data_IF_977360604097
#
_entry.id   IF_977360604097
#
_cell.length_a   1.000
_cell.length_b   1.000
_cell.length_c   1.000
_cell.angle_alpha   90.00
_cell.angle_beta   90.00
_cell.angle_gamma   90.00
#
_symmetry.space_group_name_H-M   'P 1'
#
loop_
_entity.id
_entity.type
_entity.pdbx_description
1 polymer ?
#
# COMPACT_ATOMS: atom_id res chain seq x y z
N UNK A 1 16.49 -31.20 -37.59
CA UNK A 1 16.73 -30.26 -36.21
C UNK A 1 16.34 -29.13 -36.59
N UNK A 2 15.24 -28.24 -36.18
CA UNK A 2 15.09 -27.14 -35.70
C UNK A 2 15.21 -26.16 -34.28
N UNK A 3 15.96 -25.97 -33.88
CA UNK A 3 15.92 -25.45 -32.66
C UNK A 3 14.99 -24.20 -32.40
N UNK A 4 14.10 -24.71 -31.38
CA UNK A 4 13.04 -23.31 -30.93
C UNK A 4 14.05 -22.56 -29.99
N UNK A 5 14.03 -21.12 -29.66
CA UNK A 5 14.58 -20.68 -28.79
C UNK A 5 12.82 -20.03 -28.15
N UNK A 6 12.43 -20.80 -26.76
CA UNK A 6 11.95 -19.50 -25.87
C UNK A 6 12.72 -18.91 -25.53
N UNK A 7 11.70 -17.35 -25.35
CA UNK A 7 12.36 -16.36 -24.77
C UNK A 7 10.96 -16.28 -23.86
N UNK A 8 12.05 -16.25 -22.83
CA UNK A 8 11.26 -15.99 -21.30
C UNK A 8 10.50 -14.76 -21.28
N UNK A 9 9.59 -14.46 -21.04
CA UNK A 9 9.37 -13.21 -20.48
C UNK A 9 9.46 -13.04 -18.96
N UNK A 10 10.42 -12.32 -18.36
CA UNK A 10 10.15 -11.47 -17.14
C UNK A 10 9.13 -10.56 -16.92
N UNK A 11 8.19 -11.14 -16.01
CA UNK A 11 7.09 -10.27 -15.51
C UNK A 11 7.57 -9.47 -14.58
N UNK A 12 7.78 -8.29 -14.73
CA UNK A 12 8.32 -7.08 -13.76
C UNK A 12 7.23 -6.56 -13.26
N UNK A 13 6.60 -6.86 -11.92
CA UNK A 13 5.85 -6.13 -11.24
C UNK A 13 6.47 -5.05 -10.38
N UNK A 14 5.47 -3.96 -10.75
CA UNK A 14 5.73 -2.99 -10.28
C UNK A 14 5.50 -2.65 -8.52
N UNK A 15 6.20 -2.45 -8.06
CA UNK A 15 5.63 -2.23 -6.30
C UNK A 15 4.70 -0.90 -5.97
N UNK A 16 4.02 -1.22 -5.24
CA UNK A 16 3.31 -0.34 -4.61
C UNK A 16 4.31 0.76 -3.47
N UNK A 17 4.44 1.88 -3.02
CA UNK A 17 5.65 2.68 -2.54
C UNK A 17 4.98 3.07 -1.11
N UNK A 18 5.49 3.45 -0.47
CA UNK A 18 5.36 4.35 0.84
C UNK A 18 6.48 4.11 1.89
N UNK A 19 7.71 4.75 2.20
CA UNK A 19 8.07 5.06 3.21
C UNK A 19 9.27 5.91 2.36
N UNK A 20 10.19 7.13 3.16
CA UNK A 20 10.73 8.29 3.01
C UNK A 20 12.51 8.07 2.26
N UNK A 21 12.02 8.84 0.68
CA UNK A 21 13.34 8.60 0.31
C UNK A 21 13.72 10.37 -0.17
N UNK A 22 14.81 9.94 -0.78
CA UNK A 22 15.33 11.51 -1.28
C UNK A 22 14.93 11.12 -3.06
N UNK A 23 14.84 12.34 -3.88
CA UNK A 23 14.28 12.59 -5.01
C UNK A 23 14.82 13.63 -5.76
N UNK A 24 14.79 13.27 -6.98
CA UNK A 24 14.71 14.15 -7.81
C UNK A 24 13.37 14.26 -8.81
N UNK A 25 13.46 15.81 -9.55
CA UNK A 25 12.51 16.30 -10.43
C UNK A 25 13.48 15.63 -12.03
N UNK A 26 12.87 14.95 -12.74
CA UNK A 26 13.41 14.97 -13.89
C UNK A 26 12.02 15.19 -15.16
N UNK A 27 12.67 15.11 -16.48
CA UNK A 27 11.78 15.37 -17.64
C UNK A 27 10.94 14.18 -17.50
N UNK A 28 11.18 13.27 -16.76
CA UNK A 28 10.08 12.00 -16.54
C UNK A 28 8.59 11.30 -15.69
N UNK A 29 9.65 12.86 -14.75
CA UNK A 29 8.54 12.70 -13.18
C UNK A 29 9.37 12.94 -11.88
N UNK A 30 8.84 12.27 -10.82
CA UNK A 30 9.37 12.20 -9.77
C UNK A 30 10.23 11.08 -9.88
N UNK A 31 11.74 11.14 -9.34
CA UNK A 31 12.71 9.81 -9.41
C UNK A 31 12.96 9.86 -7.98
N UNK A 32 13.12 8.31 -7.34
CA UNK A 32 13.75 8.18 -5.98
C UNK A 32 15.38 7.97 -6.12
N UNK A 33 15.97 8.78 -5.02
CA UNK A 33 17.81 8.55 -5.28
C UNK A 33 18.21 8.47 -4.22
N UNK A 34 19.39 7.50 -4.21
CA UNK A 34 19.86 7.25 -3.02
C UNK A 34 21.46 8.36 -2.72
N UNK A 35 20.78 8.84 -0.83
CA UNK A 35 21.80 9.89 -0.39
C UNK A 35 23.66 8.93 0.17
N UNK A 36 23.75 9.27 -0.24
CA UNK A 36 25.29 8.73 0.37
C UNK A 36 25.92 9.37 1.62
N UNK A 37 25.64 10.50 2.18
CA UNK A 37 25.70 10.98 3.50
C UNK A 37 24.46 11.05 4.54
N UNK A 38 23.35 10.90 4.40
CA UNK A 38 21.88 11.07 5.00
C UNK A 38 22.01 9.76 5.22
N UNK A 39 21.95 9.44 6.49
CA UNK A 39 21.70 7.93 7.18
C UNK A 39 20.47 7.98 7.91
N UNK A 40 19.42 6.99 7.78
CA UNK A 40 18.27 6.56 8.96
C UNK A 40 19.02 5.96 10.00
N UNK A 41 18.78 6.96 11.24
CA UNK A 41 19.26 6.18 12.31
C UNK A 41 17.88 5.67 13.33
N UNK A 42 16.95 6.11 13.24
CA UNK A 42 15.98 5.45 13.62
C UNK A 42 14.46 5.31 12.57
N UNK A 43 14.20 4.69 12.59
CA UNK A 43 12.37 4.55 12.18
C UNK A 43 11.30 4.22 13.19
N UNK A 44 10.71 4.87 14.08
CA UNK A 44 9.74 4.59 14.73
C UNK A 44 7.78 4.49 14.16
N UNK A 45 7.67 3.20 13.68
CA UNK A 45 6.50 2.99 12.75
C UNK A 45 5.59 2.45 13.65
N UNK A 46 4.23 3.22 13.73
CA UNK A 46 2.47 2.96 13.80
C UNK A 46 1.82 2.37 12.90
N UNK A 47 1.41 1.35 13.26
CA UNK A 47 0.06 1.30 12.31
C UNK A 47 -1.36 0.49 12.55
N UNK A 48 -2.40 0.86 12.33
CA UNK A 48 -3.49 0.59 12.21
C UNK A 48 -4.36 1.08 11.36
N UNK A 49 -5.67 0.21 11.42
CA UNK A 49 -6.99 0.68 10.85
C UNK A 49 -7.19 1.86 10.27
N UNK A 50 -7.07 2.42 11.18
CA UNK A 50 -7.81 3.93 10.94
C UNK A 50 -6.52 4.74 10.46
N UNK A 51 -5.29 4.59 10.81
CA UNK A 51 -4.06 5.58 10.88
C UNK A 51 -2.67 4.92 10.93
N UNK A 52 -1.58 5.26 10.02
CA UNK A 52 -0.22 5.35 10.16
C UNK A 52 0.08 6.40 10.72
N UNK A 53 1.31 6.35 11.17
CA UNK A 53 2.24 7.25 11.75
C UNK A 53 3.28 6.55 11.83
N UNK A 54 4.67 7.72 11.64
CA UNK A 54 5.76 7.60 11.46
C UNK A 54 6.73 8.31 11.89
N UNK A 55 7.92 8.13 12.31
CA UNK A 55 8.94 8.63 13.36
C UNK A 55 10.36 8.77 12.88
N UNK A 56 10.89 9.54 11.38
CA UNK A 56 12.07 8.97 11.25
C UNK A 56 13.39 10.04 12.02
N UNK A 57 14.16 9.66 12.47
CA UNK A 57 15.25 10.13 13.06
C UNK A 57 16.62 9.90 11.61
N UNK A 58 16.94 10.90 11.10
CA UNK A 58 18.08 11.15 10.07
C UNK A 58 19.10 11.48 10.47
N UNK A 59 19.87 11.47 10.33
CA UNK A 59 21.56 12.11 10.55
C UNK A 59 22.60 12.42 9.02
N UNK A 60 22.99 13.47 9.11
CA UNK A 60 23.99 14.13 8.40
C UNK A 60 25.64 13.43 8.60
N UNK A 61 25.96 12.54 7.69
CA UNK A 61 27.66 11.87 8.11
C UNK A 61 28.15 13.29 7.32
N UNK A 62 27.75 13.99 6.86
CA UNK A 62 29.24 14.74 5.95
C UNK A 62 29.34 16.19 7.24
N UNK A 63 30.29 17.23 5.92
CA UNK A 63 30.90 18.01 6.46
C UNK A 63 29.99 19.52 6.00
N UNK A 64 29.59 19.47 5.33
CA UNK A 64 28.10 20.98 4.63
C UNK A 64 26.57 20.48 4.87
N UNK A 65 26.08 21.08 5.06
CA UNK A 65 24.67 21.69 4.67
C UNK A 65 24.23 20.59 3.59
N UNK A 66 23.44 19.61 3.80
CA UNK A 66 22.38 19.18 2.56
C UNK A 66 21.13 19.71 2.54
N UNK A 67 21.21 19.94 1.14
CA UNK A 67 19.61 20.24 0.93
C UNK A 67 19.22 19.15 0.15
N UNK A 68 17.86 18.97 0.33
CA UNK A 68 17.19 17.53 -0.44
C UNK A 68 15.87 18.06 -0.79
N UNK A 69 14.82 17.39 -1.71
CA UNK A 69 14.01 17.12 -1.98
C UNK A 69 13.59 15.90 -1.62
N UNK A 70 12.82 15.64 -0.56
CA UNK A 70 12.36 14.36 0.34
C UNK A 70 10.85 14.03 -0.21
N UNK A 71 11.03 12.70 -0.70
CA UNK A 71 9.94 12.07 -1.13
C UNK A 71 9.08 11.18 -0.28
N UNK A 72 7.85 11.19 -0.07
CA UNK A 72 7.19 10.64 0.69
C UNK A 72 6.05 9.41 -0.37
N UNK A 73 6.31 8.50 -0.99
CA UNK A 73 4.89 8.03 -1.77
C UNK A 73 3.91 7.76 -0.88
N UNK A 74 2.98 7.62 -1.64
CA UNK A 74 1.75 6.52 -0.71
C UNK A 74 1.36 4.86 -1.39
N UNK A 75 1.20 4.30 -0.53
CA UNK A 75 0.62 3.06 -1.56
C UNK A 75 -0.64 3.35 -2.18
N UNK A 76 -0.43 2.11 -3.68
CA UNK A 76 -0.85 2.31 -4.78
C UNK A 76 -2.38 1.97 -4.57
N UNK A 77 -3.18 2.75 -5.05
CA UNK A 77 -4.50 2.55 -4.61
C UNK A 77 -4.90 1.70 -6.49
N UNK A 78 -5.00 0.28 -6.67
CA UNK A 78 -5.72 -0.32 -7.41
C UNK A 78 -7.10 -0.99 -7.17
N UNK A 79 -7.98 0.06 -8.52
CA UNK A 79 -9.22 -0.76 -8.22
C UNK A 79 -9.36 -2.16 -8.08
N UNK A 80 -10.55 -2.43 -7.22
CA UNK A 80 -10.71 -3.64 -7.39
C UNK A 80 -12.32 -3.87 -6.98
N UNK A 81 -13.24 -3.69 -7.84
CA UNK A 81 -14.64 -3.51 -8.36
C UNK A 81 -15.66 -4.37 -7.87
N UNK A 82 -14.71 -5.95 -7.24
CA UNK A 82 -14.98 -7.15 -6.86
C UNK A 82 -15.23 -7.33 -5.28
N UNK A 83 -14.48 -6.59 -4.86
CA UNK A 83 -13.65 -6.68 -3.57
C UNK A 83 -14.74 -5.46 -2.78
N UNK A 84 -14.60 -5.58 -1.35
CA UNK A 84 -15.03 -4.19 -0.41
C UNK A 84 -13.42 -3.95 -0.18
N UNK A 85 -13.26 -2.93 -0.89
CA UNK A 85 -11.87 -2.03 -0.17
C UNK A 85 -12.07 -0.72 -0.01
N UNK A 86 -11.98 -0.34 1.58
CA UNK A 86 -11.71 0.86 1.80
C UNK A 86 -10.60 1.98 1.53
N UNK A 87 -11.10 2.42 0.46
CA UNK A 87 -10.14 3.44 0.56
C UNK A 87 -9.73 4.28 0.83
N UNK A 88 -8.91 5.94 1.24
CA UNK A 88 -8.92 6.45 1.82
C UNK A 88 -10.05 7.78 1.33
N UNK A 89 -10.90 8.58 2.37
CA UNK A 89 -12.06 9.40 1.97
C UNK A 89 -11.75 11.11 1.68
N UNK A 90 -10.35 11.17 1.89
CA UNK A 90 -9.74 12.71 2.30
C UNK A 90 -10.63 12.97 1.34
N UNK A 91 -10.13 14.45 1.20
CA UNK A 91 -10.12 15.84 0.18
C UNK A 91 -9.78 15.23 -0.95
N UNK A 92 -9.64 15.62 -2.44
CA UNK A 92 -9.25 15.68 -3.42
C UNK A 92 -7.66 15.51 -3.92
N UNK A 93 -7.61 16.61 -3.11
CA UNK A 93 -5.66 17.29 -3.02
C UNK A 93 -5.08 16.66 -1.98
N UNK A 94 -5.65 15.92 -0.86
CA UNK A 94 -4.88 14.88 -0.21
C UNK A 94 -5.83 13.76 0.22
N UNK A 95 -6.16 12.80 -0.64
CA UNK A 95 -7.06 11.51 -0.20
C UNK A 95 -6.74 10.78 0.71
N UNK A 96 -5.19 10.75 1.21
CA UNK A 96 -5.00 10.20 2.70
C UNK A 96 -4.51 10.83 3.66
N UNK A 97 -5.24 12.18 4.22
CA UNK A 97 -5.04 13.06 4.78
C UNK A 97 -3.72 13.37 5.65
N UNK A 98 -2.60 13.20 4.45
CA UNK A 98 -1.48 13.43 4.69
C UNK A 98 -0.73 14.70 5.43
N UNK A 99 -0.04 14.65 6.57
CA UNK A 99 0.38 15.26 7.56
C UNK A 99 1.89 15.28 7.58
N UNK A 100 2.66 16.15 7.86
CA UNK A 100 4.11 15.95 7.47
C UNK A 100 4.76 16.89 8.77
N UNK A 101 6.03 16.52 9.42
CA UNK A 101 6.39 17.79 10.15
C UNK A 101 8.21 17.38 9.64
N UNK A 102 9.04 18.36 10.56
CA UNK A 102 10.46 18.38 10.39
C UNK A 102 10.95 19.29 11.18
N UNK A 103 11.63 18.59 11.71
CA UNK A 103 11.96 18.99 13.34
C UNK A 103 10.84 20.22 14.37
N UNK A 104 9.85 18.99 14.03
CA UNK A 104 8.46 19.45 14.75
C UNK A 104 7.90 20.54 13.79
N UNK A 105 8.25 20.94 13.02
CA UNK A 105 7.67 21.96 12.13
C UNK A 105 6.78 21.60 10.97
N UNK A 106 5.41 21.70 10.64
CA UNK A 106 4.77 21.54 9.80
C UNK A 106 5.07 21.95 8.19
N UNK A 107 5.32 20.98 7.30
CA UNK A 107 6.03 21.23 6.32
C UNK A 107 4.63 21.32 4.97
N UNK A 108 4.85 22.02 4.51
CA UNK A 108 3.74 21.99 2.95
C UNK A 108 4.63 21.51 1.91
N UNK A 109 3.47 19.96 1.83
CA UNK A 109 4.10 18.93 0.88
C UNK A 109 3.53 19.49 -0.21
N UNK A 110 3.89 19.31 -1.64
CA UNK A 110 3.19 19.10 -2.73
C UNK A 110 2.75 17.71 -3.40
N UNK A 111 1.74 17.79 -3.61
CA UNK A 111 0.97 16.01 -4.22
C UNK A 111 1.54 15.89 -5.46
N UNK A 112 1.82 15.20 -5.64
CA UNK A 112 2.12 14.42 -7.25
C UNK A 112 1.46 13.11 -7.58
N UNK A 113 0.40 12.82 -9.02
CA UNK A 113 -0.46 12.49 -9.07
C UNK A 113 0.21 11.41 -10.27
N UNK A 114 -0.21 10.03 -10.50
CA UNK A 114 -0.21 9.28 -11.67
C UNK A 114 -0.67 8.70 -11.51
N UNK A 115 -1.54 7.95 -13.01
CA UNK A 115 -2.53 6.65 -13.11
C UNK A 115 -1.61 5.97 -14.17
N UNK A 116 -1.37 4.47 -13.56
CA UNK A 116 -0.80 3.31 -14.39
C UNK A 116 -1.71 2.69 -15.17
N UNK A 117 -1.23 2.51 -16.22
CA UNK A 117 -2.37 0.51 -16.40
C UNK A 117 -1.02 0.02 -17.35
N UNK A 118 -0.94 -1.29 -17.19
CA UNK A 118 -0.19 -2.72 -17.66
C UNK A 118 1.68 -1.96 -17.64
N UNK A 119 1.67 -1.64 -16.36
CA UNK A 119 2.98 -0.74 -16.14
C UNK A 119 3.87 0.47 -16.86
N UNK A 120 2.34 1.22 -17.79
CA UNK A 120 2.94 2.17 -18.20
C UNK A 120 2.04 3.57 -17.72
N UNK A 121 2.70 4.72 -17.25
CA UNK A 121 2.20 6.17 -17.07
C UNK A 121 1.37 6.24 -18.39
N UNK A 122 0.20 6.46 -17.72
CA UNK A 122 -1.10 7.04 -18.38
C UNK A 122 -2.06 8.10 -18.15
N UNK A 123 -1.27 9.05 -17.14
CA UNK A 123 -1.48 10.20 -16.38
C UNK A 123 -1.92 11.46 -17.60
N UNK A 124 -1.33 11.55 -18.10
CA UNK A 124 -1.29 13.19 -19.40
C UNK A 124 -2.54 12.26 -20.27
N UNK A 125 -2.60 10.95 -20.87
CA UNK A 125 -4.02 10.76 -21.55
C UNK A 125 -5.50 10.62 -20.62
N UNK A 126 -4.67 10.31 -19.63
CA UNK A 126 -6.89 10.20 -18.68
C UNK A 126 -6.65 11.93 -18.76
N UNK A 127 -5.64 12.40 -18.17
CA UNK A 127 -6.05 14.10 -18.21
C UNK A 127 -6.38 14.94 -19.25
N UNK A 128 -5.98 14.45 -20.36
CA UNK A 128 -6.49 14.86 -21.60
C UNK A 128 -7.66 14.67 -22.30
N UNK A 129 -8.20 13.18 -21.74
CA UNK A 129 -9.82 12.78 -21.81
C UNK A 129 -10.50 13.89 -20.55
N UNK A 130 -9.88 14.17 -19.34
CA UNK A 130 -10.73 15.10 -18.52
C UNK A 130 -11.08 14.34 -17.57
N UNK A 131 -10.39 13.02 -17.23
CA UNK A 131 -10.92 11.96 -16.29
C UNK A 131 -9.94 12.28 -14.79
N UNK A 132 -10.81 11.77 -13.95
CA UNK A 132 -9.99 11.85 -12.46
C UNK A 132 -9.13 10.86 -12.68
N UNK A 133 -7.94 11.18 -11.96
CA UNK A 133 -7.02 10.09 -11.38
C UNK A 133 -7.45 8.90 -10.45
N UNK A 134 -8.46 9.69 -9.92
CA UNK A 134 -8.68 7.98 -8.46
C UNK A 134 -9.80 7.50 -9.14
N UNK A 135 -9.38 6.98 -9.30
CA UNK A 135 -10.15 5.68 -10.67
C UNK A 135 -11.38 4.74 -9.53
N UNK A 136 -11.41 4.85 -8.28
CA UNK A 136 -12.47 4.16 -7.44
C UNK A 136 -13.70 5.76 -6.98
N UNK A 137 -13.71 6.87 -7.44
CA UNK A 137 -14.25 7.97 -7.26
C UNK A 137 -15.86 7.49 -8.33
N UNK A 138 -16.57 8.61 -7.45
CA UNK A 138 -18.05 7.88 -8.44
C UNK A 138 -17.80 8.86 -9.29
N UNK A 139 -16.97 9.90 -9.78
CA UNK A 139 -16.47 10.59 -10.53
C UNK A 139 -15.98 10.48 -11.05
N UNK A 140 -14.92 9.35 -11.39
CA UNK A 140 -14.31 8.65 -12.15
C UNK A 140 -15.12 7.25 -13.04
N UNK A 141 -15.66 6.59 -11.84
CA UNK A 141 -17.15 5.66 -12.94
C UNK A 141 -18.26 6.68 -13.63
N UNK A 142 -18.54 7.47 -13.19
CA UNK A 142 -19.62 8.10 -13.87
C UNK A 142 -18.87 8.61 -15.33
N UNK A 143 -17.52 9.61 -15.24
CA UNK A 143 -16.99 10.08 -16.19
C UNK A 143 -16.12 8.80 -17.41
N UNK A 144 -16.19 7.49 -16.97
CA UNK A 144 -16.03 6.69 -18.00
C UNK A 144 -16.68 6.22 -18.50
N UNK A 145 -18.28 5.47 -17.67
CA UNK A 145 -19.40 5.76 -18.38
C UNK A 145 -20.40 6.65 -19.06
N UNK A 146 -19.87 7.95 -19.36
CA UNK A 146 -20.08 9.13 -20.37
C UNK A 146 -19.35 8.65 -21.37
N UNK A 147 -18.22 8.00 -21.58
CA UNK A 147 -17.62 8.20 -23.03
C UNK A 147 -18.37 7.19 -23.91
N UNK A 148 -18.26 7.86 -25.34
CA UNK A 148 -18.66 7.01 -26.75
C UNK A 148 -17.23 5.24 -26.80
N UNK A 149 -18.21 4.84 -27.54
CA UNK A 149 -17.70 3.54 -28.24
C UNK A 149 -16.49 3.85 -28.56
N UNK A 150 -16.18 4.52 -29.13
CA UNK A 150 -14.79 4.72 -29.98
C UNK A 150 -13.26 4.58 -28.85
N UNK A 151 -14.01 5.54 -27.71
CA UNK A 151 -13.26 6.07 -26.38
C UNK A 151 -13.07 4.86 -25.44
N UNK A 152 -13.93 3.70 -25.42
CA UNK A 152 -14.08 2.95 -24.66
C UNK A 152 -13.24 1.86 -25.20
N UNK A 153 -13.45 1.38 -26.55
CA UNK A 153 -12.73 0.71 -26.70
C UNK A 153 -11.24 1.33 -27.04
N UNK A 154 -10.85 2.23 -26.93
CA UNK A 154 -9.37 2.86 -26.65
C UNK A 154 -9.20 2.38 -25.06
N UNK A 155 -9.88 2.64 -24.40
CA UNK A 155 -9.50 2.41 -22.99
C UNK A 155 -9.37 0.66 -22.52
N UNK A 156 -10.73 -0.04 -23.07
CA UNK A 156 -10.30 -1.94 -23.12
C UNK A 156 -9.25 -1.87 -23.83
N UNK A 157 -8.77 -1.67 -24.43
CA UNK A 157 -7.63 -1.79 -25.24
C UNK A 157 -6.35 -1.49 -24.94
N UNK A 158 -5.90 -0.25 -24.05
CA UNK A 158 -5.11 0.38 -22.89
C UNK A 158 -4.94 -0.82 -21.05
N UNK A 159 -6.13 -1.31 -21.47
CA UNK A 159 -6.27 -1.84 -20.07
C UNK A 159 -6.76 -1.14 -18.68
N UNK A 160 -7.14 0.34 -19.03
CA UNK A 160 -7.65 1.35 -18.63
C UNK A 160 -9.40 1.32 -18.32
N UNK A 161 -9.67 0.52 -18.99
CA UNK A 161 -11.27 -0.20 -18.20
C UNK A 161 -11.57 -1.94 -18.32
N UNK A 162 -12.20 -2.25 -17.39
CA UNK A 162 -12.93 -3.16 -17.65
C UNK A 162 -14.72 -3.59 -17.81
N UNK A 163 -15.15 -4.30 -18.33
CA UNK A 163 -16.88 -4.16 -18.75
C UNK A 163 -17.63 -4.83 -17.51
N UNK A 164 -18.41 -4.52 -16.41
CA UNK A 164 -19.24 -4.42 -15.97
C UNK A 164 -20.39 -5.00 -17.01
N UNK A 165 -20.59 -6.29 -16.82
CA UNK A 165 -22.03 -6.64 -17.64
C UNK A 165 -23.19 -7.07 -16.62
N UNK A 166 -24.58 -6.77 -16.32
CA UNK A 166 -25.19 -7.17 -15.51
C UNK A 166 -26.98 -7.11 -16.15
N UNK A 167 -27.70 -7.69 -15.54
CA UNK A 167 -29.42 -7.48 -15.92
C UNK A 167 -30.27 -7.33 -14.77
N UNK A 168 -30.51 -5.59 -14.52
CA UNK A 168 -31.33 -5.19 -13.30
C UNK A 168 -32.48 -5.72 -13.67
N UNK A 169 -32.94 -6.55 -14.56
CA UNK A 169 -34.59 -6.79 -14.99
C UNK A 169 -34.79 -6.05 -15.95
N UNK A 170 -34.16 -5.48 -16.84
CA UNK A 170 -34.54 -4.76 -17.96
C UNK A 170 -33.78 -5.37 -19.74
N UNK A 171 -32.92 -6.23 -18.99
CA UNK A 171 -32.20 -6.60 -19.94
C UNK A 171 -30.48 -6.60 -19.64
N UNK A 172 -29.61 -7.18 -20.59
CA UNK A 172 -28.14 -6.83 -20.19
C UNK A 172 -28.12 -5.58 -20.59
N UNK A 173 -27.33 -4.94 -19.94
CA UNK A 173 -26.65 -4.14 -19.80
C UNK A 173 -24.91 -3.90 -19.81
N UNK A 174 -24.04 -3.02 -19.77
CA UNK A 174 -22.61 -2.91 -20.19
C UNK A 174 -22.46 -1.77 -19.63
N UNK A 175 -22.11 -1.37 -18.48
CA UNK A 175 -20.79 -0.35 -17.70
C UNK A 175 -19.31 -0.76 -17.92
N UNK A 176 -18.72 0.33 -17.91
CA UNK A 176 -17.12 0.33 -18.10
C UNK A 176 -16.49 1.11 -16.88
N UNK A 177 -16.19 0.13 -15.98
CA UNK A 177 -15.51 0.78 -14.40
C UNK A 177 -13.57 1.17 -14.99
N UNK A 178 -13.09 2.31 -14.33
CA UNK A 178 -11.96 2.64 -14.59
C UNK A 178 -11.11 1.26 -13.89
N UNK A 179 -9.84 1.12 -14.53
CA UNK A 179 -9.13 0.05 -14.47
C UNK A 179 -7.82 0.46 -14.73
N UNK A 180 -7.16 1.32 -13.62
CA UNK A 180 -5.46 2.21 -13.76
C UNK A 180 -5.68 2.25 -12.30
N UNK A 181 -4.04 1.77 -11.81
CA UNK A 181 -3.45 2.12 -10.56
C UNK A 181 -3.55 3.67 -10.13
N UNK A 182 -4.23 4.17 -9.52
CA UNK A 182 -3.32 5.47 -8.99
C UNK A 182 -2.43 4.78 -7.99
N UNK A 183 -1.33 6.64 -8.18
CA UNK A 183 -0.15 6.55 -7.49
C UNK A 183 -0.17 7.94 -6.96
N UNK A 184 0.39 8.23 -5.46
CA UNK A 184 0.00 9.62 -5.17
C UNK A 184 1.96 9.33 -4.30
N UNK A 185 2.23 10.77 -4.35
CA UNK A 185 3.84 11.11 -3.74
C UNK A 185 3.67 12.49 -3.12
N UNK A 186 3.90 12.84 -2.25
CA UNK A 186 4.16 13.72 -1.31
C UNK A 186 5.76 13.98 -1.52
N UNK A 187 6.26 15.81 -1.94
CA UNK A 187 7.68 15.79 -1.69
C UNK A 187 7.31 17.09 -1.03
N UNK A 188 9.07 17.58 0.09
CA UNK A 188 9.24 18.74 0.23
C UNK A 188 10.41 19.09 0.26
N UNK A 189 10.71 20.27 0.00
CA UNK A 189 12.49 20.77 0.70
C UNK A 189 12.67 20.54 2.10
N UNK A 190 14.15 20.03 2.37
CA UNK A 190 14.47 19.91 3.45
C UNK A 190 15.84 20.46 3.69
N UNK A 191 16.44 20.75 4.25
CA UNK A 191 17.98 21.27 4.97
C UNK A 191 18.32 20.15 6.24
N UNK A 192 19.61 19.38 5.87
CA UNK A 192 19.88 18.51 6.91
C UNK A 192 21.54 18.69 6.93
N UNK A 193 21.90 19.90 8.73
CA UNK A 193 22.53 20.64 8.49
C UNK A 193 23.70 19.60 9.01
N UNK A 194 25.32 20.09 8.67
CA UNK A 194 26.30 19.07 8.68
C UNK A 194 26.45 18.09 10.20
N UNK A 195 26.66 16.97 10.43
CA UNK A 195 26.87 16.56 11.60
C UNK A 195 25.74 16.20 12.87
N UNK A 196 24.65 16.87 12.20
CA UNK A 196 23.29 17.17 13.26
C UNK A 196 22.44 15.84 12.80
N UNK A 197 21.58 16.04 13.52
CA UNK A 197 20.10 15.05 13.48
C UNK A 197 19.05 15.56 13.00
N UNK A 198 18.18 15.06 12.54
CA UNK A 198 17.00 15.66 11.66
C UNK A 198 15.60 14.86 12.38
N UNK A 199 14.57 15.40 12.78
CA UNK A 199 13.31 14.22 12.91
C UNK A 199 12.26 14.49 11.96
N UNK A 200 12.00 13.42 11.21
CA UNK A 200 10.75 13.86 10.15
C UNK A 200 9.79 12.84 10.59
N UNK A 201 8.13 13.41 10.88
CA UNK A 201 7.12 12.81 11.53
C UNK A 201 5.89 13.04 10.30
N UNK A 202 5.17 11.69 10.12
CA UNK A 202 4.04 11.64 9.41
C UNK A 202 3.05 11.12 10.05
N UNK A 203 1.61 11.49 9.47
CA UNK A 203 0.50 11.03 9.46
C UNK A 203 -0.43 10.70 8.78
N UNK A 204 -0.96 9.63 8.25
CA UNK A 204 -2.02 9.59 7.50
C UNK A 204 -3.08 8.43 7.58
N UNK A 205 -4.17 8.19 6.60
CA UNK A 205 -5.20 7.22 6.45
C UNK A 205 -4.48 6.21 6.02
N UNK A 206 -4.51 4.73 6.16
CA UNK A 206 -4.13 3.53 5.36
C UNK A 206 -4.99 3.72 4.10
N UNK A 207 -4.34 3.28 3.20
CA UNK A 207 -5.62 1.94 2.34
C UNK A 207 -6.09 0.81 2.53
N UNK A 208 -7.11 0.63 3.20
CA UNK A 208 -7.79 -1.24 3.79
C UNK A 208 -8.20 -1.56 3.29
N UNK A 209 -7.30 -2.97 2.37
CA UNK A 209 -8.37 -4.12 1.58
C UNK A 209 -8.70 -4.86 2.73
N UNK A 210 -9.90 -5.63 2.12
CA UNK A 210 -10.71 -6.51 2.99
C UNK A 210 -11.71 -6.91 2.34
N UNK A 211 -12.39 -8.29 2.98
CA UNK A 211 -13.23 -9.38 2.43
C UNK A 211 -14.45 -9.67 3.83
N UNK A 212 -15.71 -9.81 3.61
CA UNK A 212 -16.43 -10.11 4.10
C UNK A 212 -16.92 -11.63 4.88
N UNK A 213 -15.26 -12.34 4.82
CA UNK A 213 -14.96 -14.16 5.53
C UNK A 213 -13.91 -14.35 5.50
N UNK A 214 -13.54 -15.21 5.85
CA UNK A 214 -11.81 -15.93 6.24
C UNK A 214 -11.54 -16.72 4.66
N UNK A 215 -10.48 -16.04 3.92
CA UNK A 215 -9.88 -16.54 2.62
C UNK A 215 -9.49 -17.61 2.72
N UNK A 216 -8.43 -17.99 3.51
CA UNK A 216 -7.43 -18.79 3.63
C UNK A 216 -7.92 -20.18 4.47
N UNK A 217 -9.02 -19.62 5.04
CA UNK A 217 -9.84 -21.59 5.63
C UNK A 217 -10.47 -22.62 4.04
N UNK A 218 -10.32 -21.52 2.73
CA UNK A 218 -11.55 -22.03 1.42
C UNK A 218 -10.81 -23.36 1.48
N UNK A 219 -11.32 -24.29 0.76
CA UNK A 219 -10.55 -25.43 -0.11
C UNK A 219 -9.78 -25.00 -1.20
N UNK A 220 -8.48 -25.19 -1.52
CA UNK A 220 -8.00 -25.13 -3.11
C UNK A 220 -8.86 -25.26 -3.65
N UNK A 221 -8.55 -24.62 -4.90
CA UNK A 221 -9.02 -23.93 -6.38
C UNK A 221 -8.48 -23.81 -7.14
N UNK A 222 -8.40 -24.91 -8.58
CA UNK A 222 -7.43 -24.59 -9.98
C UNK A 222 -6.00 -24.59 -9.36
N UNK A 223 -5.20 -23.91 -9.57
CA UNK A 223 -3.99 -23.47 -9.39
C UNK A 223 -3.76 -22.98 -8.24
N UNK A 224 -4.72 -22.42 -7.24
CA UNK A 224 -4.83 -21.39 -6.16
C UNK A 224 -5.10 -22.07 -4.89
N UNK A 225 -4.14 -21.86 -3.62
CA UNK A 225 -4.31 -22.70 -2.30
C UNK A 225 -4.45 -21.15 -1.43
N UNK A 226 -5.37 -20.94 -0.77
CA UNK A 226 -5.08 -19.76 -0.35
C UNK A 226 -4.74 -19.98 1.18
N UNK A 227 -4.52 -21.30 1.95
CA UNK A 227 -3.88 -21.12 2.97
C UNK A 227 -2.28 -21.51 2.74
N UNK A 228 -1.69 -21.57 1.75
CA UNK A 228 -0.43 -21.38 1.35
C UNK A 228 -0.57 -20.05 0.68
N UNK A 229 -1.15 -19.17 0.28
CA UNK A 229 -1.02 -18.13 -0.32
C UNK A 229 -1.21 -16.92 0.84
N UNK A 230 -1.39 -17.21 1.95
CA UNK A 230 -1.89 -16.66 3.03
C UNK A 230 -0.31 -16.56 4.05
N UNK A 231 -0.46 -17.85 4.06
CA UNK A 231 0.79 -18.34 4.68
C UNK A 231 2.22 -17.58 3.97
N UNK A 232 2.62 -17.80 3.42
CA UNK A 232 3.62 -16.54 2.31
C UNK A 232 3.52 -15.52 2.44
N UNK A 233 2.03 -14.76 1.97
CA UNK A 233 2.15 -13.36 2.82
C UNK A 233 1.94 -12.28 3.78
N UNK A 234 1.33 -13.25 4.63
CA UNK A 234 1.04 -12.88 6.00
C UNK A 234 1.34 -13.49 7.33
N UNK A 235 2.37 -14.65 6.99
CA UNK A 235 2.84 -15.36 7.87
C UNK A 235 1.85 -16.41 8.57
N UNK A 236 0.41 -16.55 8.07
CA UNK A 236 -0.22 -17.43 8.71
C UNK A 236 0.14 -18.30 9.14
N UNK A 237 0.38 -18.64 10.99
CA UNK A 237 0.70 -19.94 11.15
C UNK A 237 0.00 -20.58 11.42
N UNK A 238 0.52 -22.51 12.19
CA UNK A 238 -0.63 -22.69 12.30
C UNK A 238 -1.32 -22.60 14.02
N UNK A 239 -0.43 -22.15 14.71
CA UNK A 239 -0.86 -21.38 15.80
C UNK A 239 -2.46 -20.24 15.74
N UNK A 240 -1.76 -19.00 14.21
CA UNK A 240 -3.12 -18.16 13.85
C UNK A 240 -4.40 -19.32 13.05
N UNK A 241 -4.00 -19.99 12.26
CA UNK A 241 -5.08 -20.90 11.46
C UNK A 241 -5.99 -21.50 12.94
N UNK A 242 -5.05 -22.51 14.13
CA UNK A 242 -5.83 -22.92 14.75
C UNK A 242 -6.97 -22.21 15.81
N UNK A 243 -5.97 -20.76 16.08
CA UNK A 243 -7.07 -19.98 16.48
C UNK A 243 -8.60 -19.34 16.16
N UNK A 244 -8.28 -19.35 14.55
CA UNK A 244 -9.49 -19.01 13.86
C UNK A 244 -10.30 -20.35 14.09
N UNK A 245 -10.12 -21.32 13.36
CA UNK A 245 -10.64 -22.76 13.63
C UNK A 245 -11.14 -23.08 14.85
N UNK A 246 -10.69 -22.54 15.78
CA UNK A 246 -11.59 -22.31 17.59
C UNK A 246 -12.57 -21.75 17.46
N UNK A 247 -13.12 -20.65 16.61
CA UNK A 247 -14.27 -19.66 16.59
C UNK A 247 -15.38 -20.01 15.51
N UNK A 248 -15.06 -21.14 14.62
CA UNK A 248 -15.95 -21.78 13.93
C UNK A 248 -17.21 -22.19 14.63
N UNK A 249 -18.20 -21.49 14.67
CA UNK A 249 -20.05 -22.45 14.73
C UNK A 249 -19.80 -24.06 14.79
N UNK A 250 -19.54 -24.41 13.29
CA UNK A 250 -19.30 -25.74 12.55
C UNK A 250 -17.66 -25.81 12.16
N UNK A 251 -16.76 -27.08 12.70
CA UNK A 251 -15.54 -27.24 12.00
C UNK A 251 -15.47 -27.21 10.69
N UNK A 252 -17.03 -27.90 10.10
CA UNK A 252 -17.05 -28.38 8.55
C UNK A 252 -17.35 -27.10 7.59
N UNK A 253 -18.05 -25.95 8.25
CA UNK A 253 -18.56 -24.76 7.61
C UNK A 253 -16.98 -23.31 7.62
N UNK A 254 -16.31 -23.34 7.07
CA UNK A 254 -15.27 -22.25 7.15
C UNK A 254 -16.22 -21.09 7.10
N UNK A 255 -16.86 -20.81 6.17
CA UNK A 255 -17.47 -19.17 6.49
C UNK A 255 -18.19 -18.79 7.20
N UNK A 256 -18.07 -19.79 8.53
CA UNK A 256 -18.73 -19.70 9.75
C UNK A 256 -17.72 -18.52 10.82
N UNK A 257 -16.42 -18.69 10.60
CA UNK A 257 -15.52 -18.09 11.39
C UNK A 257 -16.53 -16.82 10.95
N UNK A 258 -16.20 -15.77 12.32
CA UNK A 258 -17.10 -14.81 13.25
C UNK A 258 -15.99 -13.02 12.91
N UNK A 259 -15.60 -13.23 11.21
CA UNK A 259 -14.34 -12.31 11.14
C UNK A 259 -14.37 -12.10 9.87
N UNK A 260 -14.23 -10.82 9.65
CA UNK A 260 -14.37 -10.09 7.90
C UNK A 260 -12.51 -10.11 8.33
N UNK A 261 -11.93 -10.25 6.89
CA UNK A 261 -10.58 -9.79 7.01
C UNK A 261 -10.35 -8.36 6.64
N UNK A 262 -9.08 -7.74 6.61
CA UNK A 262 -8.98 -6.46 7.00
C UNK A 262 -7.09 -6.59 6.44
N UNK A 263 -6.82 -6.19 5.17
CA UNK A 263 -5.39 -5.56 4.48
C UNK A 263 -4.92 -4.71 4.67
N UNK A 264 -3.22 -4.71 5.30
CA UNK A 264 -2.64 -3.34 5.51
C UNK A 264 -1.34 -3.66 4.82
N UNK A 265 -0.81 -2.67 3.51
CA UNK A 265 0.39 -2.86 3.58
C UNK A 265 1.23 -2.17 3.12
N UNK A 266 2.75 -1.86 3.81
CA UNK A 266 3.10 -0.43 4.60
C UNK A 266 4.95 -1.30 3.88
N UNK A 267 5.54 -0.22 3.19
CA UNK A 267 6.53 -0.64 2.34
C UNK A 267 7.73 -0.07 3.33
N UNK A 268 8.67 -1.10 3.54
CA UNK A 268 9.63 -0.68 4.17
C UNK A 268 11.06 -1.03 3.12
N UNK A 269 10.91 -1.13 2.24
CA UNK A 269 12.39 -1.41 1.58
C UNK A 269 13.34 -0.39 0.79
N UNK A 270 12.27 0.68 1.09
CA UNK A 270 12.91 2.09 0.61
C UNK A 270 13.54 2.68 1.20
N UNK A 271 13.87 2.10 3.04
CA UNK A 271 14.85 2.95 3.96
C UNK A 271 16.01 2.26 3.39
N UNK A 272 16.42 1.68 2.43
CA UNK A 272 17.70 1.15 1.72
C UNK A 272 18.09 2.15 0.90
N UNK A 273 17.42 3.17 0.54
CA UNK A 273 18.19 4.46 -0.02
C UNK A 273 18.97 5.42 0.86
N UNK A 274 18.63 5.10 2.14
CA UNK A 274 19.68 6.10 2.59
C UNK A 274 21.23 5.07 2.77
N UNK A 275 21.83 6.25 2.95
CA UNK A 275 23.15 5.78 3.62
C UNK A 275 23.23 4.90 4.43
N UNK A 276 24.00 3.94 3.98
CA UNK A 276 24.59 2.70 4.94
C UNK A 276 23.48 1.65 4.63
N UNK A 277 22.35 1.83 4.01
CA UNK A 277 21.46 1.20 2.91
C UNK A 277 20.37 0.20 4.03
N UNK A 278 20.25 0.34 5.01
CA UNK A 278 19.24 0.06 6.17
C UNK A 278 19.26 1.16 7.82
N UNK A 279 18.26 0.65 8.37
CA UNK A 279 17.31 1.13 9.35
C UNK A 279 18.83 0.70 10.64
N UNK A 280 18.77 2.11 11.08
CA UNK A 280 19.95 1.77 12.28
C UNK A 280 19.16 0.81 13.77
N UNK A 281 17.73 1.61 13.52
CA UNK A 281 17.21 1.13 14.75
C UNK A 281 16.07 0.99 14.30
N UNK A 282 15.02 0.09 13.84
CA UNK A 282 13.82 0.10 13.58
C UNK A 282 12.49 -0.33 14.75
N UNK A 283 11.35 0.54 14.91
CA UNK A 283 10.32 -0.05 15.64
C UNK A 283 9.33 -0.49 14.95
N UNK A 284 8.65 -1.36 14.82
CA UNK A 284 7.16 -1.01 14.69
C UNK A 284 6.05 -1.70 15.84
N UNK A 285 5.23 -0.94 15.86
CA UNK A 285 3.72 -1.06 16.39
C UNK A 285 2.70 -1.38 15.65
N UNK A 286 1.78 -2.54 15.99
CA UNK A 286 0.99 -2.97 15.16
C UNK A 286 -0.20 -3.20 16.26
N UNK A 287 -1.80 -2.15 15.78
CA UNK A 287 -2.28 -2.00 16.71
C UNK A 287 -3.30 -2.98 15.60
N UNK A 288 -4.24 -3.78 16.03
CA UNK A 288 -5.51 -4.89 15.61
C UNK A 288 -6.62 -3.92 16.07
N UNK A 289 -6.52 -2.62 16.77
CA UNK A 289 -7.78 -2.26 17.23
C UNK A 289 -8.73 -2.54 18.53
N UNK A 290 -9.12 -3.95 18.41
CA UNK A 290 -9.91 -4.96 19.21
C UNK A 290 -9.58 -5.74 19.99
N UNK A 291 -9.76 -6.21 21.32
CA UNK A 291 -8.99 -7.81 21.40
C UNK A 291 -9.78 -8.52 21.35
N UNK A 292 -10.48 -8.30 20.45
CA UNK A 292 -11.16 -9.44 20.06
C UNK A 292 -10.50 -10.17 18.91
N UNK A 293 -9.95 -8.96 17.91
CA UNK A 293 -9.58 -9.26 16.56
C UNK A 293 -8.56 -9.88 16.45
N UNK A 294 -7.83 -10.67 15.72
CA UNK A 294 -6.52 -11.55 15.32
C UNK A 294 -5.40 -10.61 14.28
N UNK A 295 -3.97 -10.80 14.56
CA UNK A 295 -3.21 -10.10 13.63
C UNK A 295 -2.47 -11.33 13.22
N UNK A 296 -1.85 -11.16 12.32
CA UNK A 296 -0.94 -11.96 11.20
C UNK A 296 -0.14 -11.35 10.55
N UNK A 297 1.25 -10.92 10.59
CA UNK A 297 2.26 -10.48 9.64
C UNK A 297 3.78 -10.82 9.78
N UNK A 298 4.25 -10.52 8.47
CA UNK A 298 5.39 -11.37 8.83
C UNK A 298 6.38 -10.64 9.23
N UNK A 299 6.93 -10.91 11.17
CA UNK A 299 7.62 -10.57 11.64
C UNK A 299 8.44 -11.34 12.61
N UNK A 300 9.50 -11.41 13.16
CA UNK A 300 10.14 -11.87 13.84
C UNK A 300 10.63 -11.58 15.11
N UNK A 301 10.42 -11.69 16.75
CA UNK A 301 10.80 -11.52 17.97
C UNK A 301 9.26 -10.53 18.18
N UNK A 302 8.11 -10.67 17.65
CA UNK A 302 6.86 -9.69 17.90
C UNK A 302 6.80 -10.05 19.57
N UNK A 303 6.04 -8.73 20.06
CA UNK A 303 6.05 -9.04 21.55
C UNK A 303 4.63 -8.11 21.80
N UNK A 304 3.80 -8.88 22.27
CA UNK A 304 2.34 -7.93 22.76
C UNK A 304 2.64 -7.58 23.97
N UNK A 305 2.39 -5.82 23.70
CA UNK A 305 3.15 -4.82 24.59
C UNK A 305 1.67 -4.18 24.99
N UNK A 306 0.34 -4.35 24.52
CA UNK A 306 -0.85 -3.81 25.22
C UNK A 306 -2.12 -4.51 24.81
N UNK A 307 -3.46 -4.23 25.06
CA UNK A 307 -4.15 -5.38 24.84
C UNK A 307 -4.57 -5.72 23.02
N UNK A 308 -4.36 -4.38 22.43
CA UNK A 308 -4.76 -4.58 20.60
C UNK A 308 -3.40 -4.60 20.31
N UNK A 309 -1.79 -4.11 21.02
CA UNK A 309 -0.99 -3.97 20.16
C UNK A 309 0.33 -5.00 20.36
N UNK A 310 1.03 -4.64 19.62
CA UNK A 310 2.27 -5.96 18.86
C UNK A 310 3.28 -5.05 18.70
N UNK A 311 4.85 -5.29 19.27
CA UNK A 311 5.80 -4.63 18.66
C UNK A 311 6.82 -5.25 18.42
N UNK A 312 7.51 -5.11 17.31
CA UNK A 312 8.97 -5.33 16.85
C UNK A 312 9.87 -4.76 16.55
N UNK A 313 11.01 -4.86 17.52
CA UNK A 313 12.44 -4.19 17.41
C UNK A 313 13.43 -4.73 16.56
N UNK A 314 13.78 -4.15 15.82
CA UNK A 314 15.36 -4.98 15.02
C UNK A 314 16.50 -3.48 14.85
N UNK A 315 17.57 -4.18 14.95
CA UNK A 315 18.79 -2.94 14.90
C UNK A 315 19.39 -3.60 14.32
N UNK A 316 20.15 -2.59 12.88
CA UNK A 316 20.86 -2.78 11.78
C UNK A 316 19.42 -3.30 11.09
N UNK A 317 18.95 -3.31 10.65
CA UNK A 317 17.20 -3.71 10.25
C UNK A 317 17.64 -3.56 8.69
N UNK A 318 17.75 -4.61 8.01
CA UNK A 318 17.68 -4.17 6.19
C UNK A 318 16.47 -4.73 5.87
N UNK A 319 15.39 -4.36 5.38
CA UNK A 319 13.91 -4.88 4.87
C UNK A 319 14.07 -5.61 3.69
N UNK A 320 13.74 -6.70 3.15
CA UNK A 320 13.81 -7.32 2.17
C UNK A 320 12.08 -7.55 1.44
N UNK A 321 11.45 -7.39 2.01
CA UNK A 321 10.51 -7.45 1.48
C UNK A 321 9.25 -6.04 2.41
N UNK A 322 8.36 -5.87 1.45
CA UNK A 322 7.17 -5.17 2.56
C UNK A 322 6.89 -5.62 3.23
N UNK A 323 6.15 -4.96 4.62
CA UNK A 323 5.11 -5.32 5.52
C UNK A 323 3.67 -5.47 4.91
N UNK A 324 3.03 -6.74 5.18
CA UNK A 324 2.01 -7.36 4.88
C UNK A 324 0.96 -7.52 6.08
N UNK A 325 0.15 -6.80 6.39
CA UNK A 325 -0.84 -6.91 7.72
C UNK A 325 -2.53 -7.34 7.37
N UNK A 326 -2.52 -8.51 8.00
CA UNK A 326 -3.49 -9.66 8.32
C UNK A 326 -4.04 -9.13 9.24
N UNK A 327 -5.17 -8.27 9.20
CA UNK A 327 -5.95 -8.30 10.62
C UNK A 327 -7.59 -8.83 10.52
N UNK A 328 -7.85 -10.22 11.20
CA UNK A 328 -9.22 -10.42 10.90
C UNK A 328 -10.16 -9.66 12.30
N UNK A 329 -11.13 -8.60 11.77
CA UNK A 329 -12.26 -8.28 12.51
C UNK A 329 -13.27 -8.80 13.11
N UNK A 330 -13.07 -8.98 14.14
CA UNK A 330 -14.66 -9.72 14.55
C UNK A 330 -15.86 -9.39 14.67
N UNK A 331 -16.48 -9.73 13.95
CA UNK A 331 -18.17 -9.63 13.77
C UNK A 331 -18.84 -8.95 15.02
N UNK A 332 -19.23 -7.83 14.79
CA UNK A 332 -20.45 -6.64 15.89
C UNK A 332 -19.07 -5.85 16.59
N UNK A 333 -18.39 -5.95 16.16
CA UNK A 333 -17.74 -4.68 16.75
C UNK A 333 -17.58 -3.19 15.44
N UNK A 334 -18.46 -3.53 14.92
CA UNK A 334 -18.39 -2.27 13.89
C UNK A 334 -19.25 -0.85 14.41
#
# INVERSE_FOLDING_TARGET
MRAAICAAILFVTAPALANDTAAVLTTGGLEFVSHGEIAMESEDLYISSDEIRVTYVFRNDGDEDIDLLVAFPMPDIVPDHFSPVAFPTGPSDNLFEFETTFNGTPVDATLHEYAYAAGVDRTDFLRGLDLPLVPISSEALNAVDELDDDMIRQLLHMDLAIPDEFDAGAGWETHHWPNWTYRATYTWEATFPAGERVTVEHRYKPSVGGTVGVSFLSEPYEDYDPASAYRQKYCTDDTFINAVRKTLTDPDEPWSAPFSETWISYILTTGGNWAGNGIEKFRLVIDKGSEKNLVSFCGEGVKKIGPTTFEMVKENYWPQQELEILILQRHGDQ
#
